data_IF_158981459833
#
_entry.id   IF_158981459833
#
_cell.length_a   1.000
_cell.length_b   1.000
_cell.length_c   1.000
_cell.angle_alpha   90.00
_cell.angle_beta   90.00
_cell.angle_gamma   90.00
#
_symmetry.space_group_name_H-M   'P 1'
#
loop_
_entity.id
_entity.type
_entity.pdbx_description
1 polymer ?
#
# COMPACT_ATOMS: atom_id res chain seq x y z
N UNK A 1 -6.54 -16.33 5.18
CA UNK A 1 -6.63 -17.94 4.34
C UNK A 1 -7.89 -17.75 3.44
N UNK A 2 -9.33 -17.83 3.73
CA UNK A 2 -10.04 -17.50 2.43
C UNK A 2 -9.40 -16.22 1.13
N UNK A 3 -8.97 -14.93 1.72
CA UNK A 3 -7.85 -13.87 0.26
C UNK A 3 -6.65 -15.29 -0.21
N UNK A 4 -6.13 -16.15 0.30
CA UNK A 4 -5.18 -16.92 0.10
C UNK A 4 -5.71 -18.05 -0.78
N UNK A 5 -6.43 -18.67 -0.29
CA UNK A 5 -7.78 -19.69 -1.76
C UNK A 5 -7.80 -19.31 -2.80
N UNK A 6 -8.44 -17.75 -2.33
CA UNK A 6 -9.32 -17.19 -3.81
C UNK A 6 -7.93 -16.75 -4.20
N UNK A 7 -6.65 -15.69 -3.88
CA UNK A 7 -5.80 -15.40 -4.50
C UNK A 7 -5.59 -16.82 -5.82
N UNK A 8 -5.26 -17.92 -5.42
CA UNK A 8 -4.77 -18.95 -6.04
C UNK A 8 -5.96 -19.42 -7.11
N UNK A 9 -7.00 -19.47 -6.54
CA UNK A 9 -8.43 -20.10 -7.23
C UNK A 9 -8.60 -18.82 -8.66
N UNK A 10 -7.91 -17.58 -8.62
CA UNK A 10 -8.19 -16.70 -9.62
C UNK A 10 -6.87 -16.65 -10.91
N UNK A 11 -6.02 -17.50 -9.99
CA UNK A 11 -4.43 -17.84 -11.34
C UNK A 11 -3.50 -16.37 -10.37
N UNK A 12 -4.00 -16.00 -10.08
CA UNK A 12 -2.68 -14.70 -8.45
C UNK A 12 -2.25 -15.72 -7.93
N UNK A 13 -0.91 -15.66 -8.27
CA UNK A 13 0.51 -16.16 -7.00
C UNK A 13 0.42 -15.04 -6.16
N UNK A 14 0.47 -15.94 -4.75
CA UNK A 14 0.48 -15.37 -3.54
C UNK A 14 2.22 -14.98 -3.44
N UNK A 15 3.31 -14.01 -3.03
CA UNK A 15 4.10 -13.51 -2.51
C UNK A 15 4.20 -14.09 -1.28
N UNK A 16 3.71 -13.36 -0.57
CA UNK A 16 4.13 -13.24 0.86
C UNK A 16 2.45 -13.71 1.52
N UNK A 17 2.52 -14.58 2.55
CA UNK A 17 1.32 -14.63 3.58
C UNK A 17 1.82 -14.51 4.75
N UNK A 18 1.23 -13.29 5.61
CA UNK A 18 1.16 -12.77 7.10
C UNK A 18 0.05 -13.69 8.10
N UNK A 19 0.24 -13.94 8.94
CA UNK A 19 -0.31 -14.81 9.60
C UNK A 19 0.37 -14.64 11.22
N UNK A 20 -0.58 -14.37 12.64
CA UNK A 20 -0.12 -14.40 13.51
C UNK A 20 1.73 -14.18 13.97
N UNK A 21 2.02 -12.86 13.40
CA UNK A 21 3.22 -12.69 13.31
C UNK A 21 4.56 -13.71 12.66
N UNK A 22 3.95 -14.41 11.74
CA UNK A 22 4.74 -15.19 11.31
C UNK A 22 4.75 -14.63 9.68
N UNK A 23 5.49 -14.61 8.75
CA UNK A 23 5.64 -14.50 7.27
C UNK A 23 5.66 -15.67 6.45
N UNK A 24 5.35 -15.88 5.64
CA UNK A 24 5.47 -16.85 4.71
C UNK A 24 6.16 -16.06 3.62
N UNK A 25 7.09 -16.34 3.25
CA UNK A 25 7.44 -15.47 1.75
C UNK A 25 8.43 -16.36 0.76
N UNK A 26 7.44 -16.28 -0.53
CA UNK A 26 8.29 -16.80 -1.74
C UNK A 26 9.58 -16.11 -2.53
N UNK A 27 10.56 -16.27 -1.92
CA UNK A 27 11.73 -15.58 -2.52
C UNK A 27 13.06 -16.69 -2.83
N UNK A 28 13.06 -17.15 -4.12
CA UNK A 28 13.37 -18.47 -4.69
C UNK A 28 13.54 -19.62 -3.45
N UNK A 29 12.43 -19.84 -2.95
CA UNK A 29 11.89 -21.25 -2.03
C UNK A 29 11.31 -20.42 -1.06
N UNK A 30 10.44 -21.21 -0.26
CA UNK A 30 9.37 -20.99 0.71
C UNK A 30 10.40 -20.44 2.49
N UNK A 31 10.24 -19.42 2.85
CA UNK A 31 10.88 -18.84 3.69
C UNK A 31 9.97 -18.01 4.75
N UNK A 32 10.76 -18.43 6.16
CA UNK A 32 9.79 -18.25 7.05
C UNK A 32 10.29 -17.57 7.66
N UNK A 33 9.60 -16.23 8.15
CA UNK A 33 10.31 -14.97 8.64
C UNK A 33 9.13 -14.83 9.88
N UNK A 34 10.03 -14.77 11.02
CA UNK A 34 9.30 -13.97 12.02
C UNK A 34 9.21 -12.68 12.39
N UNK A 35 7.85 -11.94 12.47
CA UNK A 35 7.80 -11.16 12.62
C UNK A 35 6.67 -10.26 13.69
N UNK A 36 7.16 -10.05 15.04
CA UNK A 36 6.49 -9.84 15.87
C UNK A 36 5.09 -8.95 15.81
N UNK A 37 5.36 -8.03 14.95
CA UNK A 37 4.73 -6.50 15.18
C UNK A 37 3.43 -6.81 14.22
N UNK A 38 3.50 -7.79 13.75
CA UNK A 38 2.42 -8.09 12.91
C UNK A 38 0.62 -9.35 13.77
N UNK A 39 1.32 -9.68 15.29
CA UNK A 39 0.60 -9.89 16.17
C UNK A 39 -0.36 -8.38 16.38
N UNK A 40 0.12 -7.40 16.16
CA UNK A 40 -0.70 -6.11 16.68
C UNK A 40 -2.00 -6.16 15.39
N UNK A 41 -1.66 -6.25 14.38
CA UNK A 41 -2.20 -6.99 13.36
C UNK A 41 -3.94 -8.13 13.61
N UNK A 42 -4.87 -7.44 13.82
CA UNK A 42 -6.00 -8.42 14.29
C UNK A 42 -5.85 -9.13 12.53
N UNK A 43 -5.21 -9.88 11.64
CA UNK A 43 -6.08 -10.33 10.92
C UNK A 43 -4.62 -11.06 10.66
N UNK A 44 -4.63 -11.35 8.70
CA UNK A 44 -3.50 -11.79 8.17
C UNK A 44 -3.63 -11.07 6.95
N UNK A 45 -2.34 -10.56 6.17
CA UNK A 45 -2.14 -10.18 5.37
C UNK A 45 -1.82 -10.90 3.81
N UNK A 46 -2.06 -11.04 2.60
CA UNK A 46 -2.10 -11.58 1.45
C UNK A 46 -1.35 -10.47 1.00
N UNK A 47 0.01 -11.02 0.08
CA UNK A 47 0.41 -10.13 -0.76
C UNK A 47 0.57 -10.57 -2.26
N UNK A 48 -0.12 -10.54 -3.33
CA UNK A 48 0.21 -10.79 -4.54
C UNK A 48 1.35 -10.87 -4.90
N UNK A 49 1.95 -11.87 -5.91
CA UNK A 49 3.26 -11.68 -6.99
C UNK A 49 2.79 -10.32 -7.67
N UNK A 50 4.03 -10.31 -8.24
CA UNK A 50 4.18 -9.39 -9.61
C UNK A 50 2.96 -9.30 -10.52
N UNK A 51 2.28 -8.07 -10.58
CA UNK A 51 1.26 -7.95 -11.52
C UNK A 51 1.33 -7.33 -12.65
N UNK A 52 0.82 -7.42 -14.33
CA UNK A 52 1.01 -6.71 -15.19
C UNK A 52 -0.30 -6.22 -15.47
N UNK A 53 -0.85 -5.03 -16.14
CA UNK A 53 -2.28 -4.59 -16.64
C UNK A 53 -1.87 -3.37 -18.16
N UNK A 54 -1.80 -4.14 -19.01
CA UNK A 54 -0.91 -3.22 -20.43
C UNK A 54 -2.39 -3.18 -21.25
N UNK A 55 -3.42 -3.68 -20.88
CA UNK A 55 -4.87 -3.29 -21.91
C UNK A 55 -5.96 -3.11 -20.62
N UNK A 56 -6.67 -2.34 -21.51
CA UNK A 56 -8.61 -2.03 -20.84
C UNK A 56 -8.72 -3.35 -20.73
N UNK A 57 -8.84 -4.35 -21.21
CA UNK A 57 -9.43 -5.79 -20.91
C UNK A 57 -8.84 -6.71 -19.78
N UNK A 58 -7.31 -6.29 -19.51
CA UNK A 58 -6.62 -6.81 -18.31
C UNK A 58 -7.22 -6.01 -17.13
N UNK A 59 -6.82 -4.52 -17.54
CA UNK A 59 -7.25 -3.98 -16.31
C UNK A 59 -9.07 -4.22 -15.33
N UNK A 60 -10.12 -4.37 -16.51
CA UNK A 60 -11.53 -5.35 -16.34
C UNK A 60 -11.01 -6.48 -15.60
N UNK A 61 -10.59 -7.35 -16.17
CA UNK A 61 -10.13 -8.71 -15.61
C UNK A 61 -9.84 -8.72 -14.21
N UNK A 62 -8.56 -7.99 -13.97
CA UNK A 62 -8.28 -7.86 -12.75
C UNK A 62 -8.60 -7.67 -11.50
N UNK A 63 -9.86 -6.13 -11.96
CA UNK A 63 -10.57 -5.27 -11.14
C UNK A 63 -11.85 -6.41 -10.73
N UNK A 64 -12.33 -7.65 -11.79
CA UNK A 64 -12.82 -8.78 -11.52
C UNK A 64 -12.12 -9.39 -10.47
N UNK A 65 -10.85 -9.83 -10.48
CA UNK A 65 -10.51 -10.73 -9.60
C UNK A 65 -10.46 -10.41 -8.50
N UNK A 66 -9.97 -9.17 -8.40
CA UNK A 66 -10.15 -8.31 -6.92
C UNK A 66 -11.30 -8.34 -6.13
N UNK A 67 -12.07 -7.92 -6.61
CA UNK A 67 -13.24 -7.91 -6.10
C UNK A 67 -13.62 -9.02 -5.90
N UNK A 68 -13.35 -10.44 -6.52
CA UNK A 68 -13.84 -12.05 -5.75
C UNK A 68 -13.17 -12.25 -4.57
N UNK A 69 -11.56 -11.87 -4.60
CA UNK A 69 -10.42 -12.49 -3.59
C UNK A 69 -10.95 -10.90 -2.29
N UNK A 70 -11.69 -10.03 -2.60
CA UNK A 70 -11.62 -9.08 -1.25
C UNK A 70 -13.04 -9.92 -0.41
N UNK A 71 -14.22 -10.41 -1.81
CA UNK A 71 -15.26 -10.81 -0.71
C UNK A 71 -14.97 -12.24 -0.01
N UNK A 72 -13.85 -12.96 -0.65
CA UNK A 72 -13.73 -14.21 0.20
C UNK A 72 -13.04 -14.24 1.24
N UNK A 73 -12.50 -13.16 2.09
CA UNK A 73 -11.79 -12.78 3.53
C UNK A 73 -13.51 -12.87 4.54
N UNK A 74 -14.46 -12.17 4.40
CA UNK A 74 -15.67 -12.40 5.38
C UNK A 74 -16.23 -13.07 5.12
N UNK A 75 -16.37 -13.80 3.85
CA UNK A 75 -17.33 -15.00 3.28
C UNK A 75 -16.72 -16.72 3.98
N UNK A 76 -15.49 -16.64 3.69
CA UNK A 76 -14.75 -17.72 4.33
C UNK A 76 -14.66 -17.66 6.37
N UNK A 77 -14.97 -16.47 6.72
CA UNK A 77 -15.12 -16.39 8.32
C UNK A 77 -16.31 -16.32 8.43
N UNK A 78 -17.84 -15.94 7.86
CA UNK A 78 -18.82 -16.64 7.80
C UNK A 78 -19.15 -17.74 7.90
N UNK A 79 -18.60 -18.23 6.93
CA UNK A 79 -19.17 -19.86 6.26
C UNK A 79 -18.20 -21.18 7.87
N UNK A 80 -17.17 -19.95 8.49
CA UNK A 80 -16.41 -21.09 9.12
C UNK A 80 -17.28 -20.76 10.88
N UNK A 81 -17.82 -19.71 11.11
CA UNK A 81 -18.46 -19.95 11.87
C UNK A 81 -20.23 -20.29 12.05
N UNK A 82 -20.29 -20.52 10.99
CA UNK A 82 -21.64 -21.43 10.71
C UNK A 82 -20.96 -22.93 10.77
N UNK A 83 -20.11 -23.25 10.28
CA UNK A 83 -19.84 -24.19 10.03
C UNK A 83 -19.57 -25.17 11.73
N UNK A 84 -18.91 -24.18 12.60
CA UNK A 84 -18.75 -24.18 13.63
C UNK A 84 -19.63 -24.33 14.82
N UNK A 85 -21.08 -23.81 14.55
CA UNK A 85 -21.82 -23.44 15.28
C UNK A 85 -23.07 -24.85 14.65
N UNK A 86 -22.94 -25.31 13.55
CA UNK A 86 -23.08 -26.77 13.47
C UNK A 86 -22.73 -27.85 14.10
N UNK A 87 -21.55 -28.12 13.99
CA UNK A 87 -20.61 -28.82 14.95
C UNK A 87 -20.90 -28.68 16.54
N UNK A 88 -20.78 -27.88 16.78
CA UNK A 88 -21.43 -27.43 18.34
C UNK A 88 -22.46 -28.23 18.93
N UNK A 89 -23.77 -27.86 17.63
CA UNK A 89 -24.98 -28.48 17.83
C UNK A 89 -24.99 -29.53 17.78
N UNK A 90 -24.41 -30.20 17.23
CA UNK A 90 -24.67 -31.70 16.71
C UNK A 90 -23.96 -32.05 17.84
N UNK A 91 -23.20 -31.65 18.62
CA UNK A 91 -22.11 -32.67 19.32
C UNK A 91 -23.17 -32.46 21.03
N UNK A 92 -23.98 -31.46 20.88
CA UNK A 92 -24.98 -31.80 21.81
C UNK A 92 -25.99 -32.60 22.28
N UNK A 93 -25.88 -33.67 21.13
CA UNK A 93 -26.59 -34.83 21.47
C UNK A 93 -25.93 -35.71 21.43
N UNK A 94 -24.33 -35.47 21.99
CA UNK A 94 -23.60 -36.36 22.74
C UNK A 94 -23.72 -36.39 23.68
N UNK A 95 -22.98 -37.35 24.93
CA UNK A 95 -23.11 -37.36 25.93
C UNK A 95 -21.44 -37.17 26.68
N UNK A 96 -20.83 -36.75 25.47
CA UNK A 96 -19.26 -35.95 25.90
C UNK A 96 -18.71 -34.73 26.28
N UNK A 97 -19.32 -34.36 27.74
CA UNK A 97 -19.40 -33.20 28.09
C UNK A 97 -17.80 -31.93 27.45
N UNK A 98 -16.75 -32.78 28.10
CA UNK A 98 -16.07 -32.28 27.80
C UNK A 98 -15.55 -31.73 26.64
N UNK A 99 -15.97 -32.35 25.30
CA UNK A 99 -16.28 -32.31 24.07
C UNK A 99 -17.06 -30.64 23.98
N UNK A 100 -18.09 -31.18 24.51
CA UNK A 100 -19.26 -29.92 24.58
C UNK A 100 -19.08 -28.42 25.06
N UNK A 101 -17.91 -28.42 25.64
CA UNK A 101 -17.46 -27.64 27.14
C UNK A 101 -16.26 -26.75 25.80
N UNK A 102 -15.68 -27.62 25.03
CA UNK A 102 -14.48 -26.95 24.68
C UNK A 102 -15.10 -26.14 23.06
N UNK A 103 -15.68 -27.03 22.50
CA UNK A 103 -16.96 -26.66 21.20
C UNK A 103 -17.76 -25.57 21.48
N UNK A 104 -18.22 -25.25 22.37
CA UNK A 104 -19.05 -23.94 23.16
C UNK A 104 -17.75 -22.58 22.88
N UNK A 105 -16.71 -23.11 23.73
CA UNK A 105 -15.69 -21.80 24.19
C UNK A 105 -15.41 -21.45 22.51
N UNK A 106 -14.85 -22.17 21.97
CA UNK A 106 -14.59 -22.32 20.52
C UNK A 106 -15.35 -21.66 19.80
N UNK A 107 -16.44 -21.96 19.85
CA UNK A 107 -18.16 -21.53 18.96
C UNK A 107 -18.10 -19.84 19.24
N UNK A 108 -17.89 -19.52 20.69
CA UNK A 108 -18.08 -17.99 21.29
C UNK A 108 -16.90 -17.46 20.65
N UNK A 109 -15.93 -17.86 20.77
CA UNK A 109 -14.59 -16.93 20.42
C UNK A 109 -14.87 -16.94 18.94
N UNK A 110 -14.90 -17.74 18.05
CA UNK A 110 -15.50 -17.70 16.65
C UNK A 110 -16.58 -16.68 16.24
N UNK A 111 -17.51 -16.79 16.81
CA UNK A 111 -18.15 -16.28 16.62
C UNK A 111 -18.01 -14.65 17.04
N UNK A 112 -17.37 -14.47 18.24
CA UNK A 112 -17.22 -12.84 18.32
C UNK A 112 -16.05 -12.25 17.31
N UNK A 113 -14.83 -13.23 16.97
CA UNK A 113 -13.90 -12.65 15.83
C UNK A 113 -14.64 -12.63 14.40
N UNK A 114 -15.52 -13.36 14.02
CA UNK A 114 -16.42 -13.54 12.80
C UNK A 114 -16.73 -11.69 12.26
N UNK A 115 -17.63 -11.71 13.99
CA UNK A 115 -18.19 -10.27 13.57
C UNK A 115 -17.32 -9.01 13.63
N UNK A 116 -15.96 -9.13 14.64
CA UNK A 116 -15.28 -8.15 14.89
C UNK A 116 -14.47 -8.39 12.75
N UNK A 117 -14.53 -9.46 12.31
CA UNK A 117 -13.72 -9.46 11.21
C UNK A 117 -14.95 -8.55 10.09
N UNK A 118 -16.23 -9.31 9.76
CA UNK A 118 -16.99 -8.41 9.34
C UNK A 118 -17.27 -7.22 9.33
N UNK A 119 -17.66 -6.30 10.79
CA UNK A 119 -17.63 -5.05 11.05
C UNK A 119 -16.19 -4.59 10.62
N UNK A 120 -14.92 -4.89 10.61
CA UNK A 120 -13.38 -4.72 10.04
C UNK A 120 -13.77 -4.55 8.90
N UNK A 121 -14.65 -5.17 7.70
CA UNK A 121 -14.45 -5.40 6.09
C UNK A 121 -15.35 -4.39 5.96
N UNK A 122 -16.11 -3.56 6.51
CA UNK A 122 -17.21 -2.33 6.15
C UNK A 122 -16.91 -1.09 6.36
N UNK A 123 -15.73 -0.90 6.94
CA UNK A 123 -14.74 0.14 7.23
C UNK A 123 -14.28 0.88 6.42
N UNK A 124 -14.34 2.19 5.76
CA UNK A 124 -13.58 2.73 4.95
C UNK A 124 -13.25 4.70 6.27
N UNK A 125 -12.11 4.25 6.65
CA UNK A 125 -11.71 5.60 7.07
C UNK A 125 -10.28 6.45 6.59
N UNK A 126 -9.87 7.58 6.20
CA UNK A 126 -8.91 7.97 5.30
C UNK A 126 -7.71 7.37 4.67
N UNK A 127 -8.48 6.67 3.79
CA UNK A 127 -7.40 6.05 2.80
C UNK A 127 -7.46 4.48 2.90
N UNK A 128 -7.86 4.35 4.31
CA UNK A 128 -7.60 2.66 4.62
C UNK A 128 -9.35 1.96 4.38
N UNK A 129 -9.40 1.24 3.73
CA UNK A 129 -10.56 0.51 2.86
C UNK A 129 -10.61 -1.49 3.87
N UNK A 130 -11.50 -1.84 4.45
CA UNK A 130 -12.24 -2.75 4.80
C UNK A 130 -12.58 -3.95 3.42
N UNK A 131 -12.18 -5.13 3.82
CA UNK A 131 -12.96 -5.44 1.91
C UNK A 131 -13.73 -5.32 1.73
N UNK A 132 -15.10 -5.49 1.95
CA UNK A 132 -16.44 -4.76 1.68
C UNK A 132 -16.25 -3.24 0.91
N UNK A 133 -15.65 -2.28 1.82
CA UNK A 133 -15.63 -0.75 1.56
C UNK A 133 -15.08 -0.65 0.32
N UNK A 134 -13.83 -1.83 -0.02
CA UNK A 134 -12.81 -1.59 -0.75
C UNK A 134 -13.47 -1.85 -2.50
N UNK A 135 -14.20 -3.27 -2.22
CA UNK A 135 -15.37 -3.66 -3.41
C UNK A 135 -15.90 -3.11 -3.88
N UNK A 136 -16.39 -1.68 -2.59
CA UNK A 136 -18.04 -0.97 -3.20
C UNK A 136 -16.90 0.17 -3.67
N UNK A 137 -15.70 0.92 -3.34
CA UNK A 137 -15.18 1.61 -3.84
C UNK A 137 -14.70 1.51 -5.39
N UNK A 138 -13.72 0.26 -5.63
CA UNK A 138 -13.65 -0.02 -6.84
C UNK A 138 -15.06 -0.05 -7.72
N UNK A 139 -16.40 -0.22 -7.63
CA UNK A 139 -17.33 0.07 -8.56
C UNK A 139 -17.67 2.01 -8.68
N UNK A 140 -17.18 2.81 -7.55
CA UNK A 140 -18.30 3.89 -7.45
C UNK A 140 -16.77 4.97 -7.76
N UNK A 141 -15.34 4.66 -7.54
CA UNK A 141 -14.42 5.30 -6.93
C UNK A 141 -13.06 5.19 -8.17
N UNK A 142 -13.42 6.13 -9.16
CA UNK A 142 -12.43 5.84 -10.28
C UNK A 142 -10.61 6.27 -9.70
N UNK A 143 -10.99 7.31 -8.73
CA UNK A 143 -9.53 7.50 -8.49
C UNK A 143 -8.93 6.76 -7.36
N UNK A 144 -9.79 5.25 -6.22
CA UNK A 144 -9.46 4.68 -5.34
C UNK A 144 -9.22 3.66 -6.51
N UNK A 145 -9.87 2.90 -7.68
CA UNK A 145 -9.35 2.28 -8.82
C UNK A 145 -8.31 2.34 -9.16
N UNK A 146 -8.04 3.35 -9.47
CA UNK A 146 -6.58 4.00 -10.05
C UNK A 146 -5.60 3.46 -9.32
N UNK A 147 -5.79 4.25 -8.36
CA UNK A 147 -4.65 4.13 -7.23
C UNK A 147 -4.30 2.98 -6.73
N UNK A 148 -5.14 1.86 -6.75
CA UNK A 148 -5.29 0.68 -5.81
C UNK A 148 -4.32 -0.40 -7.10
N UNK A 149 -4.97 -0.01 -8.86
CA UNK A 149 -4.35 -0.76 -9.61
C UNK A 149 -2.64 -0.29 -9.45
N UNK A 150 -2.33 0.75 -9.54
CA UNK A 150 -1.16 1.15 -9.70
C UNK A 150 -0.35 0.50 -8.88
N UNK A 151 -0.45 0.77 -7.44
CA UNK A 151 0.30 -0.21 -6.12
C UNK A 151 0.38 -1.33 -6.36
N UNK A 152 -0.49 -2.43 -7.21
CA UNK A 152 -0.37 -3.71 -7.59
C UNK A 152 0.62 -4.32 -8.70
N UNK A 153 0.74 -2.97 -9.62
CA UNK A 153 1.73 -3.15 -10.12
C UNK A 153 3.15 -2.61 -10.19
N UNK A 154 3.33 -2.02 -9.12
CA UNK A 154 4.70 -1.32 -8.57
C UNK A 154 4.85 -1.64 -7.39
N UNK A 155 4.07 -2.13 -6.38
CA UNK A 155 4.80 -2.42 -4.95
C UNK A 155 6.11 -3.69 -5.11
N UNK A 156 6.00 -4.54 -5.79
CA UNK A 156 7.16 -5.60 -5.53
C UNK A 156 8.29 -5.68 -7.05
N UNK A 157 7.78 -5.13 -8.09
CA UNK A 157 8.49 -4.31 -9.04
C UNK A 157 7.62 -3.20 -9.98
N UNK A 158 8.90 -2.51 -10.19
CA UNK A 158 7.58 -1.65 -11.20
C UNK A 158 7.67 -1.90 -12.70
N UNK A 159 6.36 -1.93 -12.91
CA UNK A 159 6.07 -2.96 -14.32
C UNK A 159 6.47 -0.91 -15.15
N UNK A 160 7.03 -1.06 -15.93
CA UNK A 160 6.63 -0.09 -16.94
C UNK A 160 5.64 -0.41 -18.40
N UNK A 161 5.59 -1.33 -18.36
CA UNK A 161 4.19 -1.89 -19.18
C UNK A 161 3.25 -1.69 -18.91
N UNK A 162 2.94 -1.69 -17.57
CA UNK A 162 1.57 -0.90 -16.81
C UNK A 162 1.43 0.54 -16.74
N UNK A 163 2.66 1.13 -16.40
CA UNK A 163 2.66 2.23 -16.38
C UNK A 163 2.74 3.51 -17.31
N UNK A 164 2.87 2.57 -18.28
CA UNK A 164 2.22 3.30 -19.76
C UNK A 164 1.14 3.49 -20.02
N UNK A 165 0.65 2.11 -19.80
CA UNK A 165 -0.86 1.79 -19.95
C UNK A 165 -1.94 3.48 -18.97
N UNK A 166 -1.17 2.78 -17.66
CA UNK A 166 -1.82 3.62 -16.51
C UNK A 166 -1.53 5.15 -16.62
N UNK A 167 -0.58 5.98 -17.37
CA UNK A 167 0.15 7.15 -17.61
C UNK A 167 -1.05 8.31 -18.22
N UNK A 168 -1.80 7.89 -18.92
CA UNK A 168 -2.99 8.99 -19.49
C UNK A 168 -4.16 9.12 -18.61
N UNK A 169 -4.46 8.03 -17.88
CA UNK A 169 -5.36 8.28 -16.69
C UNK A 169 -4.91 8.58 -15.44
N UNK A 170 -3.72 8.49 -14.82
CA UNK A 170 -2.60 9.52 -13.93
C UNK A 170 -2.94 11.10 -14.16
N UNK A 171 -2.74 11.35 -15.59
CA UNK A 171 -2.45 12.61 -15.84
C UNK A 171 -4.02 13.14 -15.87
N UNK A 172 -4.56 12.86 -16.38
CA UNK A 172 -6.44 13.01 -17.00
C UNK A 172 -6.65 13.41 -15.49
N UNK A 173 -6.38 11.96 -14.35
CA UNK A 173 -7.24 12.18 -12.80
C UNK A 173 -6.66 13.22 -12.22
N UNK A 174 -5.11 13.68 -12.10
CA UNK A 174 -4.61 14.80 -11.45
C UNK A 174 -5.21 16.07 -12.41
N UNK A 175 -4.91 15.98 -13.46
CA UNK A 175 -6.11 17.17 -14.08
C UNK A 175 -7.47 17.69 -13.96
N UNK A 176 -8.06 16.68 -13.87
CA UNK A 176 -9.90 16.86 -13.80
C UNK A 176 -10.10 17.15 -12.33
N UNK A 177 -9.65 16.15 -11.14
CA UNK A 177 -9.82 16.36 -9.62
C UNK A 177 -9.30 17.49 -9.04
N UNK A 178 -10.19 17.70 -7.83
CA UNK A 178 -9.63 18.80 -7.49
C UNK A 178 -9.39 18.57 -5.84
N UNK A 179 -9.86 17.29 -5.70
CA UNK A 179 -9.69 16.86 -4.18
C UNK A 179 -8.45 16.51 -3.79
N UNK A 180 -7.31 17.46 -3.81
CA UNK A 180 -5.88 17.94 -3.17
C UNK A 180 -5.84 17.20 -1.66
N UNK A 181 -6.82 17.38 -1.29
CA UNK A 181 -6.80 17.29 0.52
C UNK A 181 -7.07 15.48 0.49
N UNK A 182 -7.01 14.63 -0.58
CA UNK A 182 -7.32 13.33 -0.24
C UNK A 182 -6.08 13.00 -0.21
N UNK A 183 -5.82 11.65 0.92
CA UNK A 183 -4.99 10.68 0.64
C UNK A 183 -4.94 9.71 -0.61
N UNK A 184 -5.73 9.55 -0.85
CA UNK A 184 -5.41 8.72 -2.61
C UNK A 184 -4.53 9.86 -3.63
N UNK A 185 -5.42 10.90 -3.81
CA UNK A 185 -4.77 12.13 -4.29
C UNK A 185 -3.13 12.68 -4.30
N UNK A 186 -3.46 12.66 -3.02
CA UNK A 186 -1.55 12.78 -2.78
C UNK A 186 -0.72 11.53 -2.95
N UNK A 187 -1.44 10.17 -2.54
CA UNK A 187 -0.62 9.08 -3.14
C UNK A 187 -0.63 8.89 -4.89
N UNK A 188 -1.43 8.93 -5.86
CA UNK A 188 -1.79 9.16 -6.82
C UNK A 188 -0.69 10.49 -7.36
N UNK A 189 0.21 11.67 -6.54
CA UNK A 189 0.30 12.84 -7.67
C UNK A 189 1.92 12.76 -6.83
N UNK A 190 1.84 11.79 -5.65
CA UNK A 190 3.61 10.86 -5.35
C UNK A 190 3.99 10.35 -6.32
N UNK A 191 2.90 9.68 -6.99
CA UNK A 191 3.26 8.51 -7.91
C UNK A 191 3.63 9.12 -9.17
N UNK A 192 2.71 9.90 -9.66
CA UNK A 192 3.18 11.14 -10.98
C UNK A 192 4.16 11.31 -11.04
N UNK A 193 4.89 12.00 -9.71
CA UNK A 193 6.16 13.22 -9.61
C UNK A 193 7.18 11.95 -9.53
N UNK A 194 7.32 10.53 -8.91
CA UNK A 194 8.11 9.29 -8.83
C UNK A 194 8.17 9.28 -10.69
N UNK A 195 7.32 9.38 -11.29
CA UNK A 195 7.72 8.54 -12.54
C UNK A 195 8.26 9.77 -13.49
N UNK A 196 7.80 10.95 -13.15
CA UNK A 196 9.13 12.63 -14.00
C UNK A 196 10.13 12.05 -13.24
N UNK A 197 10.46 12.25 -12.32
CA UNK A 197 11.83 12.15 -11.24
C UNK A 197 12.85 10.92 -12.11
N UNK A 198 12.26 10.00 -11.61
CA UNK A 198 12.99 9.07 -11.91
C UNK A 198 12.84 8.18 -12.91
N UNK A 199 12.04 7.97 -13.84
CA UNK A 199 11.44 7.49 -15.32
C UNK A 199 11.64 8.69 -16.38
N UNK A 200 11.20 10.02 -16.12
CA UNK A 200 11.49 10.86 -17.55
C UNK A 200 10.56 11.17 -18.10
N UNK A 201 9.43 10.65 -17.03
CA UNK A 201 7.72 11.30 -17.91
C UNK A 201 7.87 12.32 -18.16
N UNK A 202 6.80 12.36 -19.38
CA UNK A 202 6.48 14.08 -19.08
C UNK A 202 5.76 15.04 -18.26
N UNK A 203 6.64 15.85 -17.67
CA UNK A 203 5.52 16.56 -17.26
C UNK A 203 4.63 17.78 -17.47
N UNK A 204 3.44 17.75 -16.40
CA UNK A 204 2.34 18.38 -17.33
C UNK A 204 2.14 19.61 -16.26
N UNK A 205 2.03 20.86 -16.59
CA UNK A 205 1.79 22.39 -16.40
C UNK A 205 0.53 22.31 -15.72
N UNK A 206 -0.13 21.87 -16.07
CA UNK A 206 -1.81 21.60 -15.05
C UNK A 206 -1.35 20.77 -13.70
N UNK A 207 -0.96 19.88 -13.72
CA UNK A 207 -0.57 19.55 -12.57
C UNK A 207 0.10 20.38 -11.85
N UNK A 208 1.23 20.96 -12.09
CA UNK A 208 2.49 21.96 -11.32
C UNK A 208 1.56 22.77 -11.05
N UNK A 209 0.44 23.74 -11.41
CA UNK A 209 0.03 24.63 -11.04
C UNK A 209 -1.13 24.25 -9.36
N UNK A 210 -1.25 22.93 -9.85
CA UNK A 210 -1.89 22.15 -8.83
C UNK A 210 -1.08 22.35 -7.07
N UNK A 211 0.17 21.45 -7.49
CA UNK A 211 0.87 21.37 -6.84
C UNK A 211 1.37 22.57 -6.23
N UNK A 212 1.71 23.30 -7.06
CA UNK A 212 2.13 24.85 -5.93
C UNK A 212 0.99 25.59 -5.18
N UNK A 213 -0.07 25.13 -5.47
CA UNK A 213 -1.49 25.78 -4.29
C UNK A 213 -1.60 24.64 -3.09
N UNK A 214 -1.21 23.38 -3.47
CA UNK A 214 -0.67 22.20 -2.27
C UNK A 214 0.47 22.20 -1.31
N UNK A 215 1.34 23.04 -1.96
CA UNK A 215 2.81 23.14 -0.87
C UNK A 215 2.24 24.04 0.16
N UNK A 216 1.49 25.38 0.04
CA UNK A 216 1.32 25.86 1.31
C UNK A 216 -0.13 25.58 2.05
N UNK A 217 -0.87 24.15 1.55
CA UNK A 217 -0.91 23.63 2.57
C UNK A 217 -0.88 22.18 2.74
N UNK A 218 0.45 21.58 2.75
CA UNK A 218 0.67 20.37 2.65
C UNK A 218 0.34 19.78 4.11
N UNK A 219 -0.26 18.29 4.51
CA UNK A 219 -0.68 17.95 5.63
C UNK A 219 1.16 17.78 6.40
N UNK A 220 0.71 17.89 7.81
CA UNK A 220 1.83 17.89 8.77
C UNK A 220 2.10 16.60 9.47
N UNK A 221 1.97 15.86 8.65
CA UNK A 221 2.61 14.31 8.33
C UNK A 221 3.28 13.72 7.76
N UNK A 222 4.12 12.24 8.17
CA UNK A 222 5.10 11.61 7.31
C UNK A 222 4.51 11.82 5.66
N UNK A 223 3.48 11.38 5.31
CA UNK A 223 3.21 11.50 4.02
C UNK A 223 3.24 12.99 3.07
N UNK A 224 2.97 13.88 4.03
CA UNK A 224 2.95 15.39 3.74
C UNK A 224 4.89 16.07 3.38
N UNK A 225 5.73 15.49 4.45
CA UNK A 225 7.26 15.71 4.44
C UNK A 225 7.71 14.72 3.12
N UNK A 226 7.16 13.78 2.87
CA UNK A 226 8.05 12.68 1.98
C UNK A 226 7.39 13.43 0.80
N UNK A 227 6.15 14.00 0.29
CA UNK A 227 5.73 14.72 -0.55
C UNK A 227 6.32 15.92 -0.87
N UNK A 228 6.20 16.67 0.10
CA UNK A 228 7.01 18.13 -0.15
C UNK A 228 8.27 17.63 -0.76
N UNK A 229 9.40 16.84 0.06
CA UNK A 229 10.71 16.34 -0.98
C UNK A 229 10.04 15.80 -2.02
N UNK A 230 9.32 15.22 -2.45
CA UNK A 230 9.16 14.86 -3.99
C UNK A 230 9.09 15.39 -4.95
N UNK A 231 8.00 16.66 -4.39
CA UNK A 231 8.16 18.21 -5.26
C UNK A 231 9.55 18.81 -5.32
N UNK A 232 10.21 18.62 -4.49
CA UNK A 232 11.54 19.25 -4.22
C UNK A 232 12.46 18.27 -5.62
N UNK A 233 12.33 17.19 -5.52
CA UNK A 233 13.03 16.05 -6.65
C UNK A 233 12.48 16.78 -8.31
N UNK A 234 11.44 17.19 -7.84
CA UNK A 234 10.32 16.98 -9.37
C UNK A 234 11.13 18.75 -10.03
N UNK A 235 10.99 19.61 -9.22
CA UNK A 235 11.68 20.61 -10.01
C UNK A 235 13.34 20.65 -10.23
N UNK A 236 13.85 20.12 -9.50
CA UNK A 236 15.34 19.48 -9.74
C UNK A 236 14.87 18.78 -11.36
N UNK A 237 14.24 18.12 -11.81
CA UNK A 237 14.26 17.36 -13.04
C UNK A 237 13.86 18.38 -13.81
N UNK A 238 12.96 19.21 -13.88
CA UNK A 238 12.99 20.07 -14.14
C UNK A 238 14.28 20.84 -14.88
N UNK A 239 15.40 21.30 -13.91
CA UNK A 239 16.46 21.94 -13.90
C UNK A 239 15.84 23.56 -13.30
N UNK A 240 14.85 23.75 -12.38
CA UNK A 240 14.36 24.94 -11.57
C UNK A 240 14.99 24.81 -10.44
N UNK A 241 16.38 25.55 -10.72
CA UNK A 241 17.25 25.51 -9.49
C UNK A 241 16.77 26.42 -8.21
N UNK A 242 16.05 27.82 -8.76
CA UNK A 242 15.38 29.19 -7.84
C UNK A 242 14.57 28.10 -7.51
N UNK A 243 13.42 27.73 -7.52
CA UNK A 243 12.30 26.87 -7.07
C UNK A 243 12.82 25.87 -6.10
N UNK A 244 13.91 25.22 -6.56
CA UNK A 244 14.33 24.24 -5.68
C UNK A 244 15.10 24.48 -4.02
N UNK A 245 15.87 25.48 -4.50
CA UNK A 245 16.39 26.20 -3.15
C UNK A 245 15.06 27.11 -2.37
N UNK A 246 14.22 28.03 -2.97
CA UNK A 246 13.14 28.46 -2.07
C UNK A 246 12.28 27.44 -1.40
N UNK A 247 12.16 26.11 -2.17
CA UNK A 247 11.62 25.18 -1.55
C UNK A 247 12.18 24.57 -0.34
N UNK A 248 13.40 24.48 -0.40
CA UNK A 248 14.52 23.93 0.70
C UNK A 248 14.91 24.96 1.73
N UNK A 249 14.97 26.50 1.37
CA UNK A 249 14.64 27.24 2.50
C UNK A 249 13.70 27.48 3.37
N UNK A 250 12.33 27.18 2.89
CA UNK A 250 11.05 27.13 3.31
C UNK A 250 10.77 25.51 4.28
N UNK A 251 11.06 24.73 4.13
CA UNK A 251 11.06 23.73 4.73
C UNK A 251 11.37 23.82 6.44
N UNK A 252 10.56 23.50 6.87
CA UNK A 252 10.65 23.36 8.55
C UNK A 252 10.13 22.03 8.91
N UNK A 253 11.40 21.37 9.19
CA UNK A 253 11.20 19.65 9.14
C UNK A 253 10.41 19.86 11.19
N UNK A 254 10.56 20.53 11.29
CA UNK A 254 9.35 20.33 12.97
C UNK A 254 8.25 20.66 12.94
N UNK A 255 8.03 21.20 12.03
CA UNK A 255 6.25 21.60 11.75
C UNK A 255 5.84 19.54 11.50
N UNK A 256 6.10 18.59 10.74
CA UNK A 256 5.60 17.59 10.37
C UNK A 256 6.07 16.70 11.43
N UNK A 257 4.98 15.85 12.05
CA UNK A 257 4.68 14.93 13.04
C UNK A 257 5.17 13.41 12.16
N UNK A 258 6.68 13.08 12.48
CA UNK A 258 7.24 11.90 11.27
C UNK A 258 8.28 11.47 12.44
N UNK A 259 8.80 9.88 12.23
CA UNK A 259 9.74 9.20 13.21
C UNK A 259 11.33 10.21 12.72
N UNK A 260 12.02 10.07 13.50
CA UNK A 260 13.22 10.61 13.52
C UNK A 260 14.41 9.98 12.44
N UNK A 261 14.26 8.46 12.24
CA UNK A 261 14.74 7.51 11.09
C UNK A 261 13.89 7.86 9.96
N UNK A 262 12.75 8.17 9.31
CA UNK A 262 12.42 8.15 8.11
C UNK A 262 12.73 9.78 8.10
N UNK A 263 12.71 10.91 8.60
CA UNK A 263 13.25 12.48 8.78
C UNK A 263 14.78 12.31 8.46
N UNK A 264 15.59 11.45 8.76
CA UNK A 264 17.23 11.41 8.90
C UNK A 264 17.75 10.48 7.15
N UNK A 265 16.28 9.56 7.09
CA UNK A 265 16.75 8.89 5.81
C UNK A 265 16.55 9.83 4.25
N UNK A 266 15.15 10.50 4.71
CA UNK A 266 14.93 11.39 3.43
C UNK A 266 15.64 12.66 3.53
N UNK A 267 16.49 12.79 4.51
CA UNK A 267 17.23 14.07 4.10
C UNK A 267 18.68 14.35 3.58
N UNK A 268 18.97 12.96 4.29
CA UNK A 268 20.27 12.17 3.54
C UNK A 268 19.67 12.12 2.16
N UNK A 269 18.59 11.65 1.74
CA UNK A 269 18.75 10.97 0.22
C UNK A 269 18.31 12.43 -0.61
N UNK A 270 17.81 13.34 0.47
CA UNK A 270 17.83 14.57 -0.53
C UNK A 270 19.27 15.27 -0.60
N UNK A 271 19.97 15.50 -0.13
CA UNK A 271 21.41 15.90 0.13
C UNK A 271 22.09 15.27 -0.91
N UNK A 272 21.82 13.36 -1.00
CA UNK A 272 22.83 12.97 -2.19
C UNK A 272 21.84 13.21 -3.48
N UNK A 273 20.76 12.93 -3.84
CA UNK A 273 19.86 13.24 -5.09
C UNK A 273 20.19 14.83 -5.48
N UNK A 274 20.42 16.04 -4.80
CA UNK A 274 20.55 16.85 -5.18
C UNK A 274 22.36 17.71 -5.69
N UNK A 275 22.69 16.57 -5.40
CA UNK A 275 24.22 16.81 -5.29
C UNK A 275 24.74 17.75 -4.12
N UNK A 276 24.37 17.79 -3.25
CA UNK A 276 24.92 18.63 -1.76
C UNK A 276 26.02 17.77 -1.00
N UNK A 277 25.77 16.43 -0.97
CA UNK A 277 26.60 15.81 -0.38
C UNK A 277 26.41 13.92 -0.79
N UNK A 278 27.79 13.80 -0.92
CA UNK A 278 27.49 12.01 -1.36
C UNK A 278 26.76 11.72 0.07
N UNK A 279 26.31 10.64 -0.36
CA UNK A 279 25.38 10.07 1.25
C UNK A 279 25.42 8.54 0.92
N UNK A 280 26.08 8.03 -0.56
CA UNK A 280 25.24 7.00 -0.69
C UNK A 280 26.40 5.45 0.28
N UNK A 281 26.99 5.69 0.88
CA UNK A 281 27.77 5.01 2.04
C UNK A 281 26.52 4.60 2.99
N UNK A 282 25.87 5.28 3.14
CA UNK A 282 24.91 5.68 4.10
C UNK A 282 23.28 5.05 3.60
N UNK A 283 22.94 5.56 2.22
CA UNK A 283 21.85 5.06 1.91
C UNK A 283 21.68 3.46 1.41
N UNK A 284 23.23 3.11 1.25
CA UNK A 284 23.56 2.02 0.43
C UNK A 284 23.14 0.65 1.63
N UNK A 285 23.27 1.07 2.69
CA UNK A 285 23.42 -0.04 3.80
C UNK A 285 21.68 -0.17 4.24
N UNK A 286 20.96 -1.38 3.88
CA UNK A 286 19.70 -1.57 4.17
C UNK A 286 19.24 -1.27 5.29
N UNK A 287 19.46 -1.02 6.54
CA UNK A 287 18.91 -0.78 7.64
C UNK A 287 18.88 0.76 8.02
N UNK A 288 19.43 1.83 6.82
CA UNK A 288 19.40 2.75 6.96
C UNK A 288 18.10 3.33 6.45
N UNK A 289 18.02 2.59 5.57
CA UNK A 289 16.56 2.68 4.09
C UNK A 289 15.34 2.86 5.09
N UNK A 290 14.96 3.91 5.05
CA UNK A 290 13.26 3.93 6.04
C UNK A 290 12.21 4.90 5.33
N UNK A 291 11.78 4.22 4.17
CA UNK A 291 10.61 5.00 3.28
C UNK A 291 9.41 5.42 4.15
N UNK A 292 9.32 4.85 5.11
CA UNK A 292 7.74 5.49 6.06
C UNK A 292 8.17 4.53 7.29
N UNK A 293 7.31 4.48 7.95
CA UNK A 293 7.19 4.75 9.65
C UNK A 293 6.35 2.81 9.19
N UNK A 294 5.85 2.35 8.09
CA UNK A 294 5.15 1.00 7.56
C UNK A 294 6.25 0.26 6.72
N UNK A 295 7.23 0.39 6.68
CA UNK A 295 8.10 -0.11 5.85
C UNK A 295 8.58 -1.50 6.44
N UNK A 296 8.11 -1.64 7.44
CA UNK A 296 8.16 -2.85 8.56
C UNK A 296 7.23 -4.33 7.99
N UNK A 297 6.18 -3.52 7.47
CA UNK A 297 5.11 -4.72 6.50
C UNK A 297 5.60 -4.89 5.28
N UNK A 298 6.89 -4.39 4.83
CA UNK A 298 7.30 -5.00 3.49
C UNK A 298 8.45 -5.41 3.74
N UNK A 299 9.53 -5.31 4.66
CA UNK A 299 10.93 -5.85 5.20
C UNK A 299 11.07 -7.04 5.14
N UNK A 300 9.88 -8.08 5.03
CA UNK A 300 10.00 -9.59 5.03
C UNK A 300 10.10 -9.78 3.50
N UNK A 301 9.58 -9.00 2.65
CA UNK A 301 9.72 -9.31 0.98
C UNK A 301 11.04 -9.04 0.63
N UNK A 302 11.88 -8.65 1.37
CA UNK A 302 13.40 -8.25 0.57
C UNK A 302 13.57 -7.84 -0.31
N UNK A 303 12.30 -6.92 -0.63
CA UNK A 303 12.37 -5.63 -2.38
C UNK A 303 13.59 -4.79 -2.20
N UNK A 304 14.14 -5.14 -2.64
CA UNK A 304 15.34 -4.25 -3.25
C UNK A 304 14.86 -2.29 -3.61
N UNK A 305 15.19 -1.74 -2.87
CA UNK A 305 14.85 -0.32 -2.78
C UNK A 305 15.91 0.02 -3.33
N UNK A 306 16.45 0.23 -5.32
CA UNK A 306 17.58 0.31 -5.98
C UNK A 306 17.39 2.23 -5.57
N UNK A 307 18.68 2.91 -5.53
CA UNK A 307 18.98 4.06 -5.93
C UNK A 307 18.63 4.78 -6.83
N UNK A 308 17.66 5.29 -7.10
CA UNK A 308 17.41 6.44 -8.48
C UNK A 308 18.07 7.48 -8.18
N UNK A 309 19.05 7.81 -9.40
CA UNK A 309 19.04 8.80 -9.62
C UNK A 309 17.39 10.00 -10.45
N UNK A 310 18.25 11.77 -10.57
CA UNK A 310 17.17 12.46 -10.72
C UNK A 310 17.60 12.13 -12.42
N UNK A 311 16.79 11.64 -13.25
CA UNK A 311 16.74 12.08 -14.77
C UNK A 311 16.16 13.51 -14.95
N UNK A 312 17.17 13.96 -16.00
CA UNK A 312 16.80 15.33 -16.25
C UNK A 312 16.49 15.26 -17.70
#
# INVERSE_FOLDING_TARGET
MGHLISFIKQGIKPKALYALGIAFVNDNGLKIRFVPKFLLMIGGIVIPDHLSIQSKDEEEAMVHKFKRVLLAGPKASIIYGVLILLIWILCLFTNIYWLNGFLFTVMVVTSIMTVLAVLSSKVSRAGMYGDFAAKKAFDKDKLFRLTYLIQLTTLIEHDKESMAYFWPSIVEMLETQHHAHSQLYTNLLGQYIYEVVFHGQIACLSIEKKMNSLIRNIPKTEDGLILYLNIIYYYEALNDRTKVIRLLNNLNTAKFKVSDKVLTYYLRLTNHLLGFKDETIFLSHPKNVHTSSYQWVYKPLNIQEELKGIVK
#
